data_IF_834166341280
#
_entry.id   IF_834166341280
#
_cell.length_a   1.000
_cell.length_b   1.000
_cell.length_c   1.000
_cell.angle_alpha   90.00
_cell.angle_beta   90.00
_cell.angle_gamma   90.00
#
_symmetry.space_group_name_H-M   'P 1'
#
loop_
_entity.id
_entity.type
_entity.pdbx_description
1 polymer ?
#
# COMPACT_ATOMS: atom_id res chain seq x y z
N UNK A 1 32.22 55.07 -32.76
CA UNK A 1 31.99 54.14 -33.04
C UNK A 1 31.90 53.26 -33.75
N UNK A 2 31.96 52.12 -32.95
CA UNK A 2 31.87 50.21 -33.67
C UNK A 2 31.23 49.12 -33.19
N UNK A 3 30.51 48.81 -33.41
CA UNK A 3 29.59 47.54 -32.79
C UNK A 3 30.54 46.28 -32.64
N UNK A 4 30.72 45.94 -31.52
CA UNK A 4 31.01 44.48 -31.40
C UNK A 4 29.88 43.47 -31.57
N UNK A 5 30.08 42.28 -32.73
CA UNK A 5 29.37 41.70 -32.96
C UNK A 5 29.64 40.28 -32.52
N UNK A 6 28.58 39.93 -31.57
CA UNK A 6 28.91 38.29 -31.25
C UNK A 6 28.59 37.60 -32.29
N UNK A 7 29.38 36.17 -32.64
CA UNK A 7 29.16 34.98 -33.08
C UNK A 7 28.38 34.58 -32.81
N UNK A 8 26.62 34.14 -33.22
CA UNK A 8 26.18 33.11 -32.61
C UNK A 8 26.43 31.83 -33.65
N UNK A 9 26.84 30.97 -32.50
CA UNK A 9 26.59 29.57 -32.47
C UNK A 9 25.42 28.85 -33.61
N UNK A 10 25.08 28.73 -34.93
CA UNK A 10 24.12 28.23 -35.78
C UNK A 10 24.46 26.96 -35.25
N UNK A 11 23.38 25.94 -34.84
CA UNK A 11 23.40 24.35 -35.09
C UNK A 11 23.35 23.90 -36.44
N UNK A 12 23.90 23.59 -37.07
CA UNK A 12 23.40 22.87 -38.62
C UNK A 12 22.40 22.27 -38.31
N UNK A 13 21.16 21.98 -38.90
CA UNK A 13 20.53 21.19 -38.80
C UNK A 13 20.67 20.20 -39.46
N UNK A 14 21.01 18.56 -38.62
CA UNK A 14 21.50 16.93 -39.19
C UNK A 14 20.12 17.06 -39.97
N UNK A 15 20.47 16.12 -41.39
CA UNK A 15 19.51 16.10 -42.41
C UNK A 15 19.54 14.74 -42.34
N UNK A 16 18.35 14.07 -42.73
CA UNK A 16 18.15 12.89 -42.18
C UNK A 16 18.67 12.07 -42.96
N UNK A 17 19.49 12.20 -44.31
CA UNK A 17 20.53 11.16 -45.38
C UNK A 17 21.61 10.84 -43.89
N UNK A 18 22.20 11.88 -43.26
CA UNK A 18 23.24 11.50 -42.24
C UNK A 18 22.89 11.11 -41.01
N UNK A 19 21.94 10.47 -40.91
CA UNK A 19 21.03 9.38 -39.81
C UNK A 19 21.46 7.93 -40.50
N UNK A 20 20.44 8.22 -41.44
CA UNK A 20 20.47 6.80 -41.95
C UNK A 20 22.07 6.17 -42.75
N UNK A 21 22.80 7.15 -43.26
CA UNK A 21 24.04 6.68 -43.16
C UNK A 21 24.92 5.91 -42.15
N UNK A 22 24.13 6.88 -41.09
CA UNK A 22 25.40 6.30 -39.62
C UNK A 22 24.60 4.92 -39.25
N UNK A 23 23.48 5.14 -39.53
CA UNK A 23 22.98 3.62 -39.06
C UNK A 23 23.44 2.46 -40.00
N UNK A 24 23.61 2.64 -41.29
CA UNK A 24 24.34 2.14 -42.83
C UNK A 24 25.88 1.75 -42.33
N UNK A 25 26.10 2.27 -41.60
CA UNK A 25 27.66 2.22 -41.00
C UNK A 25 28.23 1.91 -39.84
N UNK A 26 26.77 1.67 -38.58
CA UNK A 26 26.86 1.14 -38.20
C UNK A 26 26.41 -0.13 -38.43
N UNK A 27 25.84 -0.87 -38.72
CA UNK A 27 25.35 -2.38 -39.55
C UNK A 27 26.38 -2.61 -40.05
N UNK A 28 27.08 -2.05 -40.69
CA UNK A 28 28.39 -2.32 -41.93
C UNK A 28 29.44 -3.05 -41.18
N UNK A 29 30.05 -1.69 -40.19
CA UNK A 29 30.60 -2.02 -39.03
C UNK A 29 30.81 -3.25 -38.09
N UNK A 30 29.39 -3.52 -37.69
CA UNK A 30 28.84 -4.98 -36.93
C UNK A 30 29.27 -5.60 -37.73
N UNK A 31 28.89 -6.14 -39.04
CA UNK A 31 28.82 -7.33 -39.74
C UNK A 31 30.47 -7.25 -40.06
N UNK A 32 31.54 -6.50 -39.75
CA UNK A 32 32.80 -6.72 -40.36
C UNK A 32 33.24 -7.38 -39.36
N UNK A 33 33.19 -6.49 -37.93
CA UNK A 33 33.51 -6.88 -36.61
C UNK A 33 33.04 -8.58 -36.30
N UNK A 34 31.71 -8.58 -36.59
CA UNK A 34 31.57 -9.94 -36.15
C UNK A 34 32.25 -11.28 -37.03
N UNK A 35 32.42 -10.79 -38.66
CA UNK A 35 33.04 -11.94 -39.09
C UNK A 35 34.72 -12.01 -37.95
N UNK A 36 34.81 -11.30 -37.99
CA UNK A 36 36.38 -11.49 -37.32
C UNK A 36 36.25 -11.83 -35.78
N UNK A 37 35.42 -11.52 -35.07
CA UNK A 37 35.55 -11.60 -33.49
C UNK A 37 34.31 -12.90 -33.22
N UNK A 38 34.27 -13.93 -33.85
CA UNK A 38 33.19 -14.68 -33.97
C UNK A 38 32.98 -15.89 -32.46
N UNK A 39 34.06 -15.84 -31.46
CA UNK A 39 34.05 -16.17 -30.71
C UNK A 39 33.43 -14.96 -29.49
N UNK A 40 33.54 -13.62 -29.65
CA UNK A 40 32.63 -13.04 -29.13
C UNK A 40 31.25 -12.37 -28.99
N UNK A 41 30.76 -13.19 -30.62
CA UNK A 41 29.63 -13.33 -30.85
C UNK A 41 28.58 -14.01 -30.29
N UNK A 42 29.41 -15.68 -30.33
CA UNK A 42 28.88 -16.58 -29.13
C UNK A 42 28.91 -16.46 -28.24
N UNK A 43 30.09 -16.17 -27.21
CA UNK A 43 29.78 -15.24 -25.62
C UNK A 43 28.61 -14.36 -25.67
N UNK A 44 28.65 -13.65 -26.09
CA UNK A 44 26.88 -12.46 -26.12
C UNK A 44 25.73 -13.36 -26.43
N UNK A 45 26.01 -14.31 -27.15
CA UNK A 45 24.53 -15.32 -27.24
C UNK A 45 24.22 -15.46 -26.52
N UNK A 46 25.25 -16.48 -25.66
CA UNK A 46 24.82 -16.91 -24.36
C UNK A 46 24.68 -16.45 -23.18
N UNK A 47 25.16 -15.18 -23.20
CA UNK A 47 24.95 -14.17 -22.18
C UNK A 47 23.19 -13.61 -22.27
N UNK A 48 22.98 -13.47 -23.57
CA UNK A 48 21.88 -12.69 -24.25
C UNK A 48 20.67 -14.14 -23.65
N UNK A 49 20.50 -15.06 -23.89
CA UNK A 49 20.20 -16.15 -24.03
C UNK A 49 19.29 -16.54 -22.45
N UNK A 50 20.65 -16.34 -21.90
CA UNK A 50 20.75 -16.92 -20.27
C UNK A 50 20.07 -15.63 -19.86
N UNK A 51 20.11 -14.65 -20.27
CA UNK A 51 19.49 -13.37 -19.50
C UNK A 51 17.73 -13.87 -19.87
N UNK A 52 17.32 -13.51 -20.90
CA UNK A 52 16.35 -14.53 -21.55
C UNK A 52 15.95 -15.44 -20.86
N UNK A 53 16.43 -16.61 -20.83
CA UNK A 53 15.89 -17.69 -19.81
C UNK A 53 15.59 -17.09 -18.75
N UNK A 54 16.42 -16.63 -17.59
CA UNK A 54 16.19 -16.42 -16.72
C UNK A 54 15.23 -15.08 -16.28
N UNK A 55 14.95 -13.91 -17.31
CA UNK A 55 13.93 -13.30 -17.59
C UNK A 55 12.64 -13.80 -17.50
N UNK A 56 12.50 -14.74 -18.55
CA UNK A 56 10.94 -15.98 -18.79
C UNK A 56 10.63 -16.62 -17.64
N UNK A 57 12.33 -17.73 -16.60
CA UNK A 57 11.95 -18.60 -15.18
C UNK A 57 11.59 -17.45 -14.26
N UNK A 58 12.18 -16.61 -14.06
CA UNK A 58 11.27 -15.30 -12.81
C UNK A 58 9.79 -14.76 -13.41
N UNK A 59 9.58 -14.63 -14.82
CA UNK A 59 8.57 -14.66 -14.87
C UNK A 59 7.45 -15.29 -14.27
N UNK A 60 7.49 -16.75 -15.01
CA UNK A 60 6.85 -18.15 -14.66
C UNK A 60 6.66 -18.33 -13.40
N UNK A 61 8.32 -18.18 -12.25
CA UNK A 61 8.23 -18.63 -11.13
C UNK A 61 7.40 -17.85 -10.34
N UNK A 62 7.13 -15.81 -10.71
CA UNK A 62 6.23 -15.14 -9.79
C UNK A 62 4.68 -15.21 -10.14
N UNK A 63 4.22 -16.37 -11.47
CA UNK A 63 2.70 -16.87 -11.19
C UNK A 63 2.55 -17.90 -10.66
N UNK A 64 3.32 -19.13 -10.12
CA UNK A 64 3.55 -20.45 -9.93
C UNK A 64 3.25 -19.76 -8.50
N UNK A 65 3.53 -19.09 -7.71
CA UNK A 65 3.71 -18.56 -6.78
C UNK A 65 2.42 -17.95 -6.01
N UNK A 66 1.67 -17.11 -7.04
CA UNK A 66 0.30 -16.48 -6.75
C UNK A 66 -0.39 -17.45 -6.81
N UNK A 67 -0.60 -18.52 -7.91
CA UNK A 67 -1.43 -19.47 -7.87
C UNK A 67 -1.47 -20.27 -6.39
N UNK A 68 0.09 -21.06 -6.10
CA UNK A 68 0.03 -21.48 -4.22
C UNK A 68 -0.41 -20.98 -3.49
N UNK A 69 -0.07 -19.24 -3.49
CA UNK A 69 -0.81 -18.37 -2.30
C UNK A 69 -2.32 -18.07 -1.99
N UNK A 70 -3.14 -18.16 -3.53
CA UNK A 70 -4.54 -18.78 -3.49
C UNK A 70 -4.92 -19.91 -2.51
N UNK A 71 -4.62 -20.99 -3.48
CA UNK A 71 -5.11 -22.33 -2.93
C UNK A 71 -4.63 -22.41 -1.66
N UNK A 72 -3.43 -21.70 -0.61
CA UNK A 72 -2.59 -21.54 0.37
C UNK A 72 -4.08 -20.77 1.15
N UNK A 73 -4.00 -19.35 1.16
CA UNK A 73 -4.87 -18.87 1.70
C UNK A 73 -6.30 -19.67 1.65
N UNK A 74 -6.54 -20.36 0.86
CA UNK A 74 -8.26 -20.49 0.93
C UNK A 74 -8.40 -22.08 2.12
N UNK A 75 -7.15 -22.42 2.22
CA UNK A 75 -7.37 -24.09 3.15
C UNK A 75 -7.41 -23.08 4.47
N UNK A 76 -6.48 -21.95 4.73
CA UNK A 76 -6.13 -21.15 6.51
C UNK A 76 -7.50 -20.77 6.41
N UNK A 77 -8.29 -20.03 5.37
CA UNK A 77 -10.00 -19.32 5.83
C UNK A 77 -10.64 -20.45 5.90
N UNK A 78 -10.55 -21.95 5.77
CA UNK A 78 -11.25 -23.08 5.96
C UNK A 78 -10.84 -23.40 7.68
N UNK A 79 -9.68 -23.21 7.88
CA UNK A 79 -9.18 -23.37 9.68
C UNK A 79 -10.10 -22.30 10.73
N UNK A 80 -9.96 -21.13 10.14
CA UNK A 80 -10.55 -20.06 10.42
C UNK A 80 -11.93 -20.53 11.08
N UNK A 81 -13.06 -20.84 9.73
CA UNK A 81 -14.52 -21.30 10.05
C UNK A 81 -14.86 -22.18 10.85
N UNK A 82 -13.51 -22.97 11.16
CA UNK A 82 -14.20 -24.06 12.12
C UNK A 82 -13.20 -24.05 13.32
N UNK A 83 -13.12 -22.71 13.57
CA UNK A 83 -12.52 -22.01 14.92
C UNK A 83 -11.00 -22.64 15.72
N UNK A 84 -10.40 -22.99 14.55
CA UNK A 84 -8.91 -23.62 14.75
C UNK A 84 -7.46 -22.28 14.89
N UNK A 85 -8.15 -21.06 15.57
CA UNK A 85 -7.89 -19.99 15.65
C UNK A 85 -5.98 -19.46 16.11
N UNK A 86 -5.54 -20.86 16.54
CA UNK A 86 -3.99 -20.64 16.97
C UNK A 86 -3.33 -21.58 15.72
N UNK A 87 -3.67 -22.78 15.03
CA UNK A 87 -3.08 -22.92 14.47
C UNK A 87 -3.61 -21.94 12.83
N UNK A 88 -4.38 -21.40 12.39
CA UNK A 88 -4.63 -20.11 11.67
C UNK A 88 -3.48 -19.49 11.96
N UNK A 89 -3.14 -18.49 12.41
CA UNK A 89 -2.31 -17.63 13.02
C UNK A 89 -0.68 -18.37 12.58
N UNK A 90 -0.57 -19.69 13.24
CA UNK A 90 0.49 -20.20 12.83
C UNK A 90 1.35 -20.33 11.40
N UNK A 91 -0.40 -20.40 10.70
CA UNK A 91 -0.22 -20.87 9.09
C UNK A 91 -0.08 -19.57 8.35
N UNK A 92 -0.83 -18.70 8.65
CA UNK A 92 -0.67 -16.93 8.20
C UNK A 92 0.94 -16.48 8.65
N UNK A 93 1.35 -16.83 9.53
CA UNK A 93 3.09 -16.30 10.05
C UNK A 93 3.56 -17.17 8.78
N UNK A 94 3.34 -18.67 8.66
CA UNK A 94 4.54 -19.47 7.92
C UNK A 94 4.36 -18.91 6.19
N UNK A 95 2.53 -18.68 5.64
CA UNK A 95 2.36 -17.87 4.83
C UNK A 95 2.54 -17.02 4.30
N UNK A 96 3.24 -15.94 4.84
CA UNK A 96 3.24 -14.34 5.00
C UNK A 96 5.02 -14.52 4.80
N UNK A 97 6.05 -15.75 5.51
CA UNK A 97 7.19 -16.03 5.30
C UNK A 97 7.59 -16.47 4.01
N UNK A 98 6.47 -16.93 2.93
CA UNK A 98 6.68 -18.23 1.69
C UNK A 98 6.24 -16.78 0.80
N UNK A 99 5.15 -16.21 0.79
CA UNK A 99 4.40 -15.80 -0.20
C UNK A 99 4.37 -14.01 -0.10
N UNK A 100 5.53 -13.46 0.64
CA UNK A 100 5.70 -11.90 0.49
C UNK A 100 5.77 -11.67 -1.18
N UNK A 101 5.26 -10.57 -1.10
CA UNK A 101 5.39 -9.47 -2.40
C UNK A 101 3.82 -10.20 -3.68
N UNK A 102 2.83 -10.97 -2.75
CA UNK A 102 1.63 -11.05 -3.34
C UNK A 102 0.61 -10.87 -2.82
N UNK A 103 -0.64 -10.38 -3.68
CA UNK A 103 -1.53 -9.55 -2.83
C UNK A 103 -2.33 -10.18 -1.86
N UNK A 104 -2.07 -12.29 -1.63
CA UNK A 104 -2.41 -12.45 -0.77
C UNK A 104 -1.91 -12.14 -0.07
N UNK A 105 -0.63 -11.78 0.26
CA UNK A 105 -0.07 -12.00 1.23
C UNK A 105 -0.40 -10.64 2.16
N UNK A 106 -1.18 -9.40 1.32
CA UNK A 106 -1.76 -8.34 1.83
C UNK A 106 -2.62 -8.32 2.47
N UNK A 107 -3.76 -9.87 2.42
CA UNK A 107 -4.69 -10.28 2.97
C UNK A 107 -4.15 -10.93 3.85
N UNK A 108 -3.64 -11.65 3.75
CA UNK A 108 -3.05 -12.61 5.23
C UNK A 108 -2.18 -11.92 6.32
N UNK A 109 -1.50 -10.67 6.32
CA UNK A 109 -1.29 -9.36 7.28
C UNK A 109 -2.26 -9.38 7.83
N UNK A 110 -3.24 -8.47 7.13
CA UNK A 110 -4.57 -8.09 7.82
C UNK A 110 -5.13 -9.59 8.86
N UNK A 111 -5.90 -10.36 8.28
CA UNK A 111 -6.55 -11.37 8.96
C UNK A 111 -5.48 -11.75 10.06
N UNK A 112 -3.94 -11.40 9.61
CA UNK A 112 -3.30 -12.26 11.01
C UNK A 112 -3.47 -11.19 12.05
N UNK A 113 -3.30 -10.10 11.41
CA UNK A 113 -3.01 -9.39 12.89
C UNK A 113 -4.69 -8.84 13.47
N UNK A 114 -6.19 -9.27 12.57
CA UNK A 114 -7.32 -9.24 13.34
C UNK A 114 -7.08 -10.42 14.25
N UNK A 115 -6.60 -11.44 13.72
CA UNK A 115 -6.62 -12.42 14.50
C UNK A 115 -6.15 -12.61 16.17
N UNK A 116 -4.33 -11.84 15.73
CA UNK A 116 -3.89 -11.28 17.40
C UNK A 116 -4.74 -10.27 18.22
N UNK A 117 -5.32 -9.26 17.14
CA UNK A 117 -6.25 -8.15 17.86
C UNK A 117 -7.38 -8.90 19.13
N UNK A 118 -8.06 -10.14 18.21
CA UNK A 118 -9.38 -10.31 18.95
C UNK A 118 -8.71 -11.65 19.83
N UNK A 119 -7.76 -12.36 20.00
CA UNK A 119 -6.78 -13.23 21.17
C UNK A 119 -6.56 -12.18 21.92
N UNK A 120 -6.33 -10.64 21.86
CA UNK A 120 -5.79 -9.58 23.12
C UNK A 120 -4.79 -9.09 23.33
N UNK A 121 -3.81 -10.08 21.93
CA UNK A 121 -2.40 -9.64 21.44
C UNK A 121 -2.33 -8.49 20.71
N UNK A 122 -3.11 -7.70 21.11
CA UNK A 122 -2.35 -6.20 20.94
C UNK A 122 -1.40 -5.96 20.36
N UNK A 123 -0.35 -5.88 21.16
CA UNK A 123 1.08 -5.60 20.94
C UNK A 123 1.65 -6.69 19.23
N UNK A 124 1.06 -7.59 19.36
CA UNK A 124 1.64 -8.36 18.33
C UNK A 124 0.80 -8.01 16.95
N UNK A 125 -0.57 -7.57 17.00
CA UNK A 125 -1.28 -7.11 15.94
C UNK A 125 -0.86 -5.73 15.39
N UNK A 126 -0.01 -4.87 16.59
CA UNK A 126 0.41 -3.35 15.79
C UNK A 126 1.93 -4.71 15.23
N UNK A 127 2.73 -4.75 15.90
CA UNK A 127 4.24 -5.29 15.18
C UNK A 127 3.95 -6.05 13.56
N UNK A 128 2.45 -6.36 13.79
CA UNK A 128 2.13 -7.35 12.24
C UNK A 128 2.08 -6.58 11.14
N UNK A 129 1.26 -5.55 11.30
CA UNK A 129 0.50 -4.65 10.62
C UNK A 129 1.37 -3.44 10.37
N UNK A 130 1.84 -2.89 11.32
CA UNK A 130 3.01 -1.83 11.27
C UNK A 130 4.43 -2.36 10.32
N UNK A 131 4.70 -3.45 9.86
CA UNK A 131 6.09 -3.78 9.56
C UNK A 131 5.43 -4.36 7.74
N UNK A 132 4.08 -4.80 7.76
CA UNK A 132 3.88 -4.87 6.43
C UNK A 132 3.17 -3.59 5.42
N UNK A 133 3.64 -2.17 6.38
CA UNK A 133 3.43 -1.12 5.47
C UNK A 133 2.14 -0.77 4.49
N UNK A 134 1.41 -1.61 4.72
CA UNK A 134 0.22 -1.21 3.42
C UNK A 134 -0.08 -0.16 3.09
N UNK A 135 0.25 1.04 3.40
CA UNK A 135 -0.30 2.62 3.47
C UNK A 135 -1.76 2.82 3.21
N UNK A 136 -2.15 4.13 2.63
CA UNK A 136 -3.21 4.89 2.43
C UNK A 136 -3.66 5.03 0.95
N UNK A 137 -3.08 4.04 -0.02
CA UNK A 137 -2.81 4.51 -1.47
C UNK A 137 -4.68 3.38 -2.16
N UNK A 138 -4.66 2.52 -1.32
CA UNK A 138 -5.81 1.58 -1.77
C UNK A 138 -7.04 1.43 -0.44
N UNK A 139 -8.22 0.74 -0.75
CA UNK A 139 -9.08 0.26 0.53
C UNK A 139 -8.24 -0.63 1.23
N UNK A 140 -7.99 -1.87 0.24
CA UNK A 140 -7.05 -2.47 1.25
C UNK A 140 -6.21 -1.50 2.49
N UNK A 141 -5.53 -1.05 2.41
CA UNK A 141 -4.50 0.05 2.84
C UNK A 141 -5.38 0.95 3.88
N UNK A 142 -6.59 1.33 3.54
CA UNK A 142 -7.34 2.19 4.71
C UNK A 142 -8.13 1.06 5.49
N UNK A 143 -8.36 -0.45 4.88
CA UNK A 143 -8.81 -1.28 6.38
C UNK A 143 -7.75 -1.67 7.43
N UNK A 144 -6.71 -1.74 6.51
CA UNK A 144 -4.97 -2.73 7.22
C UNK A 144 -5.25 -1.69 8.77
N UNK A 145 -5.26 0.18 7.84
CA UNK A 145 -4.37 0.94 9.21
C UNK A 145 -5.98 1.47 9.77
N UNK A 146 -6.79 1.27 9.85
CA UNK A 146 -8.47 1.26 10.88
C UNK A 146 -8.24 0.06 11.27
N UNK A 147 -7.95 -0.94 10.94
CA UNK A 147 -7.22 -2.16 12.52
C UNK A 147 -6.05 -2.25 13.03
N UNK A 148 -5.25 -1.46 12.65
CA UNK A 148 -3.85 -1.09 13.33
C UNK A 148 -4.33 0.07 14.49
N UNK A 149 -5.03 0.99 14.16
CA UNK A 149 -5.43 2.34 14.58
C UNK A 149 -6.47 1.32 15.97
N UNK A 150 -7.37 0.88 15.70
CA UNK A 150 -7.88 -0.70 16.50
C UNK A 150 -7.08 -1.06 17.91
N UNK A 151 -6.24 -1.46 17.46
CA UNK A 151 -4.89 -2.14 17.74
C UNK A 151 -4.14 -1.28 18.44
N UNK A 152 -3.75 0.06 18.30
CA UNK A 152 -3.66 0.58 19.32
C UNK A 152 -4.48 1.30 20.50
N UNK A 153 -5.52 1.58 20.26
CA UNK A 153 -6.88 1.69 21.34
C UNK A 153 -6.84 0.56 22.44
N UNK A 154 -6.42 -0.74 22.10
CA UNK A 154 -6.42 -1.88 22.81
C UNK A 154 -5.75 -2.08 23.66
N UNK A 155 -4.58 -1.25 23.09
CA UNK A 155 -3.47 -1.00 24.31
C UNK A 155 -3.19 0.24 24.77
N UNK A 156 -4.50 1.04 24.78
CA UNK A 156 -4.37 2.35 25.10
C UNK A 156 -3.76 3.40 24.81
N UNK A 157 -2.88 2.84 23.96
CA UNK A 157 -1.75 4.43 23.08
C UNK A 157 -3.34 4.95 22.34
N UNK A 158 -3.82 5.73 22.79
CA UNK A 158 -4.76 6.65 22.61
C UNK A 158 -4.20 7.98 21.84
N UNK A 159 -3.01 8.67 21.21
CA UNK A 159 -2.94 9.53 20.71
C UNK A 159 -2.59 8.49 18.97
N UNK A 160 -2.11 7.58 19.47
CA UNK A 160 -1.48 6.71 17.99
C UNK A 160 -3.07 6.07 16.77
N UNK A 161 -3.65 5.88 18.87
CA UNK A 161 -4.75 5.71 17.62
C UNK A 161 -5.61 6.89 17.61
N UNK A 162 -5.76 8.14 17.85
CA UNK A 162 -6.25 9.27 17.01
C UNK A 162 -5.82 9.39 15.75
N UNK A 163 -4.58 9.26 15.77
CA UNK A 163 -3.69 10.41 14.52
C UNK A 163 -3.75 8.82 13.47
N UNK A 164 -3.66 8.11 14.04
CA UNK A 164 -3.69 6.87 12.47
C UNK A 164 -5.55 6.96 12.06
N UNK A 165 -6.54 7.10 12.60
CA UNK A 165 -8.01 7.42 12.47
C UNK A 165 -8.16 8.53 12.08
N UNK A 166 -7.48 8.94 12.26
CA UNK A 166 -7.74 10.57 11.42
C UNK A 166 -7.14 10.41 10.11
N UNK A 167 -5.65 10.10 9.67
CA UNK A 167 -5.45 9.43 8.92
C UNK A 167 -6.01 8.79 7.89
N UNK A 168 -6.79 7.63 8.19
CA UNK A 168 -7.58 7.00 7.71
C UNK A 168 -8.84 7.75 7.09
N UNK A 169 -9.44 8.75 7.97
CA UNK A 169 -10.65 9.44 7.43
C UNK A 169 -10.74 10.38 6.60
N UNK A 170 -9.59 10.89 6.28
CA UNK A 170 -8.81 11.83 5.35
C UNK A 170 -8.57 11.55 4.09
N UNK A 171 -8.23 10.11 4.01
CA UNK A 171 -8.05 9.07 2.68
C UNK A 171 -9.14 8.50 2.16
N UNK A 172 -10.01 7.88 3.30
CA UNK A 172 -11.00 6.71 2.91
C UNK A 172 -12.39 7.76 1.84
N UNK A 173 -12.73 6.71 1.10
CA UNK A 173 -13.11 7.74 -0.26
C UNK A 173 -15.17 7.64 -0.03
N UNK A 174 -15.50 6.61 1.15
CA UNK A 174 -16.63 6.46 1.01
C UNK A 174 -17.43 7.22 2.40
N UNK A 175 -17.89 7.89 2.52
CA UNK A 175 -18.83 8.59 3.96
C UNK A 175 -19.01 7.37 4.74
N UNK A 176 -19.30 6.44 4.99
CA UNK A 176 -19.40 5.89 5.87
C UNK A 176 -17.85 5.58 6.67
N UNK A 177 -16.80 5.40 5.94
CA UNK A 177 -15.75 4.60 6.15
C UNK A 177 -14.88 5.98 6.64
N UNK A 178 -15.45 7.27 6.54
CA UNK A 178 -14.82 8.48 7.33
C UNK A 178 -15.47 8.58 8.92
N UNK A 179 -16.85 8.66 8.46
CA UNK A 179 -17.62 8.71 9.60
C UNK A 179 -17.03 7.63 10.61
N UNK A 180 -17.23 6.37 10.48
CA UNK A 180 -16.40 5.36 11.24
C UNK A 180 -15.39 5.58 11.82
N UNK A 181 -14.23 6.29 10.86
CA UNK A 181 -12.71 6.82 11.39
C UNK A 181 -13.25 8.05 12.32
N UNK A 182 -13.36 8.96 11.51
CA UNK A 182 -13.88 10.11 12.83
C UNK A 182 -14.41 10.35 14.48
N UNK A 183 -15.75 8.85 14.18
CA UNK A 183 -15.97 8.42 15.24
C UNK A 183 -15.22 7.84 16.28
N UNK A 184 -14.13 6.65 16.08
CA UNK A 184 -13.19 6.23 16.64
C UNK A 184 -12.38 7.40 16.88
N UNK A 185 -11.69 8.44 16.33
CA UNK A 185 -10.85 9.51 16.73
C UNK A 185 -11.71 10.06 17.90
N UNK A 186 -12.76 10.46 17.35
CA UNK A 186 -13.78 11.07 18.80
C UNK A 186 -13.44 10.71 20.32
N UNK A 187 -13.54 9.02 19.91
CA UNK A 187 -13.39 8.28 21.07
C UNK A 187 -11.89 8.39 21.72
N UNK A 188 -11.06 7.87 21.10
CA UNK A 188 -9.93 8.29 21.60
C UNK A 188 -9.50 9.83 22.00
N UNK A 189 -10.28 10.46 21.86
CA UNK A 189 -10.03 12.22 21.74
C UNK A 189 -10.36 12.03 23.29
N UNK A 190 -12.14 11.90 23.80
CA UNK A 190 -12.80 11.87 24.62
C UNK A 190 -11.73 10.91 25.88
N UNK A 191 -11.03 9.61 25.52
CA UNK A 191 -10.29 9.10 26.39
C UNK A 191 -8.70 9.70 27.33
N UNK A 192 -8.87 10.94 25.97
CA UNK A 192 -7.41 11.56 26.26
C UNK A 192 -8.37 13.24 27.13
N UNK A 193 -9.31 12.82 28.05
CA UNK A 193 -10.27 13.94 28.38
C UNK A 193 -10.29 15.38 27.24
N UNK A 194 -9.74 15.01 26.03
CA UNK A 194 -9.80 16.29 24.60
C UNK A 194 -11.18 16.08 24.31
N UNK A 195 -12.43 16.85 25.52
CA UNK A 195 -13.72 17.04 25.00
C UNK A 195 -13.79 17.83 23.98
N UNK A 196 -13.19 19.00 23.96
CA UNK A 196 -13.78 20.19 22.72
C UNK A 196 -13.32 19.63 21.46
N UNK A 197 -12.03 18.71 21.81
CA UNK A 197 -11.57 18.08 20.12
C UNK A 197 -12.49 17.07 19.96
N UNK A 198 -13.26 16.37 20.57
CA UNK A 198 -14.10 15.42 20.43
C UNK A 198 -15.44 15.93 19.18
N UNK A 199 -16.07 16.76 20.36
CA UNK A 199 -16.83 17.81 19.70
C UNK A 199 -17.01 18.11 18.14
N UNK A 200 -15.67 18.96 17.97
CA UNK A 200 -14.80 19.04 16.73
C UNK A 200 -15.10 17.86 16.23
N UNK A 201 -14.75 16.80 16.13
CA UNK A 201 -14.80 15.68 15.22
C UNK A 201 -16.35 15.29 15.27
N UNK A 202 -17.35 15.27 15.81
CA UNK A 202 -18.66 15.06 15.73
C UNK A 202 -19.26 15.73 15.14
N UNK A 203 -19.07 17.11 14.26
CA UNK A 203 -19.40 18.53 14.06
C UNK A 203 -18.91 18.14 12.69
N UNK A 204 -17.73 17.18 12.05
CA UNK A 204 -17.31 16.83 11.10
C UNK A 204 -18.12 16.05 10.51
N UNK A 205 -18.63 14.43 11.14
CA UNK A 205 -19.12 13.48 11.00
C UNK A 205 -20.52 14.29 10.34
N UNK A 206 -21.43 15.28 11.62
CA UNK A 206 -22.95 15.46 11.40
C UNK A 206 -22.63 16.32 10.16
N UNK A 207 -21.73 16.84 9.43
CA UNK A 207 -22.05 17.65 7.85
C UNK A 207 -21.75 16.66 6.69
N UNK A 208 -21.31 15.41 7.14
CA UNK A 208 -21.50 14.27 6.13
C UNK A 208 -22.76 13.64 5.76
N UNK A 209 -23.41 14.00 6.60
CA UNK A 209 -24.91 13.28 6.48
C UNK A 209 -25.93 14.34 5.79
N UNK A 210 -26.98 13.90 5.30
CA UNK A 210 -27.86 14.31 4.77
C UNK A 210 -28.87 15.26 5.47
N UNK A 211 -30.19 16.18 5.41
CA UNK A 211 -30.44 16.81 6.51
C UNK A 211 -31.34 16.00 6.83
N UNK A 212 -32.37 15.06 6.49
CA UNK A 212 -33.51 13.80 6.99
C UNK A 212 -32.70 12.30 6.69
N UNK A 213 -31.24 12.36 7.21
CA UNK A 213 -30.85 10.86 7.72
C UNK A 213 -30.96 10.79 9.12
N UNK A 214 -31.82 9.53 9.21
CA UNK A 214 -31.96 9.65 10.51
C UNK A 214 -31.11 8.75 11.55
N UNK A 215 -29.71 8.53 10.95
CA UNK A 215 -28.59 8.02 11.69
C UNK A 215 -27.71 9.53 12.48
N UNK A 216 -28.22 10.35 11.64
CA UNK A 216 -27.98 12.02 12.54
C UNK A 216 -28.14 11.57 13.73
N UNK A 217 -29.01 11.34 14.53
CA UNK A 217 -29.80 12.33 15.86
C UNK A 217 -28.72 10.68 16.84
N UNK A 218 -27.79 9.75 16.57
CA UNK A 218 -26.68 9.33 17.67
C UNK A 218 -25.39 10.15 17.79
N UNK A 219 -25.18 10.76 16.58
CA UNK A 219 -23.99 11.37 17.17
C UNK A 219 -24.56 13.05 16.92
N UNK A 220 -25.85 13.36 16.68
CA UNK A 220 -26.18 14.87 17.87
C UNK A 220 -26.05 14.56 19.38
N UNK A 221 -27.00 13.55 19.91
CA UNK A 221 -26.11 13.24 20.94
C UNK A 221 -25.00 12.94 21.93
N UNK A 222 -24.71 12.47 21.03
CA UNK A 222 -22.77 12.16 20.98
C UNK A 222 -22.00 13.76 21.41
N UNK A 223 -22.76 14.88 20.19
CA UNK A 223 -22.06 15.80 20.35
C UNK A 223 -22.51 16.70 21.94
N UNK A 224 -23.93 16.42 22.00
CA UNK A 224 -24.28 17.05 22.93
C UNK A 224 -23.86 16.70 24.56
N UNK A 225 -23.41 14.98 24.73
CA UNK A 225 -23.08 14.23 25.61
C UNK A 225 -21.41 15.19 26.70
N UNK A 226 -20.63 15.17 25.05
CA UNK A 226 -19.10 16.24 25.17
C UNK A 226 -19.48 17.03 25.15
N UNK A 227 -20.70 18.22 24.77
CA UNK A 227 -20.42 19.38 25.27
C UNK A 227 -20.74 19.80 26.72
N UNK A 228 -21.87 18.78 27.52
CA UNK A 228 -21.96 18.62 28.33
C UNK A 228 -21.04 18.12 29.75
N UNK A 229 -19.60 17.59 29.48
CA UNK A 229 -18.04 17.60 29.92
C UNK A 229 -17.38 19.16 29.72
N UNK A 230 -17.81 20.45 29.41
CA UNK A 230 -17.01 21.41 28.98
C UNK A 230 -18.04 22.45 30.06
N UNK A 231 -18.77 22.14 30.70
CA UNK A 231 -19.99 23.22 31.60
C UNK A 231 -19.42 22.52 32.88
#
# INVERSE_FOLDING_TARGET
MSKRKHPSTRRKPQTAHEQDDAFVAGILDFSTWAKTHKQALTVVGILVTLLLASGVYYLRFQRDNVIRAVNRLETIHAAIRISALEDAKTQLSTFLDQFDGTDQAREAVILLGRLHLEAGDAAVAINVLERADLGFRDPIGIQANSLLARAYESQGRWPDAETTFLEVADRAEFAFEIRRALDSAARARRRQQNHSGAAELYRRILATFEENDPAKGVYELRLAEVLGFQS
#
